data_IF_671529335725
#
_entry.id   IF_671529335725
#
_cell.length_a   1.000
_cell.length_b   1.000
_cell.length_c   1.000
_cell.angle_alpha   90.00
_cell.angle_beta   90.00
_cell.angle_gamma   90.00
#
_symmetry.space_group_name_H-M   'P 1'
#
loop_
_entity.id
_entity.type
_entity.pdbx_description
1 polymer ?
#
# COMPACT_ATOMS: atom_id res chain seq x y z
N UNK A 1 11.65 66.98 -3.84
CA UNK A 1 10.56 65.47 -3.82
C UNK A 1 11.46 64.65 -5.20
N UNK A 2 12.26 64.28 -4.16
CA UNK A 2 13.33 63.28 -5.38
C UNK A 2 13.28 61.85 -4.16
N UNK A 3 13.03 62.33 -2.86
CA UNK A 3 12.85 60.33 -2.53
C UNK A 3 11.98 60.01 -2.59
N UNK A 4 10.69 60.18 -3.13
CA UNK A 4 9.32 59.72 -2.76
C UNK A 4 9.41 58.69 -3.98
N UNK A 5 9.92 58.77 -5.07
CA UNK A 5 10.45 57.83 -6.37
C UNK A 5 11.45 56.49 -5.86
N UNK A 6 12.45 56.59 -4.71
CA UNK A 6 13.42 55.46 -4.07
C UNK A 6 12.17 54.43 -3.67
N UNK A 7 11.46 55.24 -2.65
CA UNK A 7 10.69 54.11 -1.81
C UNK A 7 9.93 53.58 -2.40
N UNK A 8 9.39 53.82 -3.28
CA UNK A 8 8.09 53.34 -4.42
C UNK A 8 8.80 51.90 -4.99
N UNK A 9 10.49 52.28 -5.54
CA UNK A 9 11.50 51.34 -6.02
C UNK A 9 11.42 49.83 -5.00
N UNK A 10 11.99 50.13 -4.12
CA UNK A 10 12.77 49.44 -2.70
C UNK A 10 11.21 48.46 -2.47
N UNK A 11 9.89 48.95 -2.08
CA UNK A 11 8.70 48.71 -2.03
C UNK A 11 7.87 47.67 -3.49
N UNK A 12 8.48 47.48 -4.25
CA UNK A 12 8.17 46.68 -5.64
C UNK A 12 8.84 45.45 -5.12
N UNK A 13 10.03 45.77 -5.12
CA UNK A 13 10.96 44.11 -4.61
C UNK A 13 10.49 43.16 -3.31
N UNK A 14 9.30 43.69 -2.76
CA UNK A 14 8.85 42.90 -1.51
C UNK A 14 8.14 42.49 -1.84
N UNK A 15 7.26 42.93 -3.19
CA UNK A 15 5.95 42.09 -3.55
C UNK A 15 6.37 40.40 -4.58
N UNK A 16 7.52 40.43 -4.76
CA UNK A 16 7.78 39.47 -5.73
C UNK A 16 8.66 38.10 -4.78
N UNK A 17 9.11 38.62 -3.58
CA UNK A 17 9.72 37.70 -2.83
C UNK A 17 8.02 36.74 -2.50
N UNK A 18 7.35 36.39 -2.65
CA UNK A 18 6.41 35.04 -2.63
C UNK A 18 7.70 34.28 -3.43
N UNK A 19 8.21 33.32 -2.23
CA UNK A 19 8.80 32.25 -2.15
C UNK A 19 7.54 31.44 -3.39
N UNK A 20 7.78 30.86 -4.42
CA UNK A 20 7.15 29.68 -5.52
C UNK A 20 8.05 28.61 -4.47
N UNK A 21 6.86 28.35 -3.23
CA UNK A 21 7.23 27.35 -2.92
C UNK A 21 6.19 26.00 -3.86
N UNK A 22 7.36 25.42 -4.03
CA UNK A 22 6.88 24.53 -5.15
C UNK A 22 5.85 23.62 -4.11
N UNK A 23 4.67 23.48 -4.97
CA UNK A 23 3.63 22.14 -4.47
C UNK A 23 4.46 21.49 -3.90
N UNK A 24 4.61 21.06 -2.62
CA UNK A 24 5.33 19.61 -2.04
C UNK A 24 4.69 18.66 -3.21
N UNK A 25 6.02 17.79 -3.81
CA UNK A 25 5.23 16.56 -4.77
C UNK A 25 4.36 15.50 -3.76
N UNK A 26 3.29 14.85 -4.44
CA UNK A 26 2.10 14.21 -3.29
C UNK A 26 2.86 12.87 -3.60
N UNK A 27 4.04 12.31 -4.27
CA UNK A 27 4.49 11.12 -3.82
C UNK A 27 5.65 11.05 -2.84
N UNK A 28 6.27 12.33 -2.75
CA UNK A 28 7.11 12.56 -1.65
C UNK A 28 6.42 12.95 -0.04
N UNK A 29 5.21 13.40 -0.51
CA UNK A 29 4.52 13.36 0.75
C UNK A 29 4.07 11.73 1.38
N UNK A 30 3.57 11.11 0.47
CA UNK A 30 3.09 10.17 0.46
C UNK A 30 3.78 8.79 0.95
N UNK A 31 5.04 8.96 0.72
CA UNK A 31 6.49 8.35 1.63
C UNK A 31 6.58 8.72 3.06
N UNK A 32 5.81 9.63 3.59
CA UNK A 32 5.70 9.84 4.97
C UNK A 32 4.32 9.59 5.92
N UNK A 33 3.46 9.01 4.31
CA UNK A 33 2.22 8.66 5.59
C UNK A 33 2.24 6.98 5.74
N UNK A 34 2.49 6.40 6.82
CA UNK A 34 2.13 4.88 7.00
C UNK A 34 0.76 4.21 7.07
N UNK A 35 0.41 2.72 6.82
CA UNK A 35 -0.39 2.22 7.35
C UNK A 35 -1.04 2.21 8.69
N UNK A 36 -2.27 2.50 8.67
CA UNK A 36 -2.79 2.36 10.49
C UNK A 36 -2.76 1.07 10.86
N UNK A 37 -1.98 0.67 11.72
CA UNK A 37 -1.54 -0.44 12.23
C UNK A 37 -2.99 -0.70 13.15
N UNK A 38 -3.18 -2.24 12.40
CA UNK A 38 -4.48 -2.89 12.67
C UNK A 38 -4.03 -4.49 13.04
N UNK A 39 -4.74 -4.96 14.37
CA UNK A 39 -4.35 -6.22 14.39
C UNK A 39 -5.09 -7.09 13.57
N UNK A 40 -5.23 -8.70 13.33
CA UNK A 40 -5.69 -8.85 12.04
C UNK A 40 -7.26 -9.03 12.41
N UNK A 41 -7.71 -9.31 13.96
CA UNK A 41 -8.34 -9.31 14.18
C UNK A 41 -10.07 -8.44 14.11
N UNK A 42 -9.01 -7.24 13.92
CA UNK A 42 -9.95 -6.04 14.03
C UNK A 42 -10.87 -5.61 12.45
N UNK A 43 -10.33 -6.46 11.34
CA UNK A 43 -11.15 -6.65 10.35
C UNK A 43 -12.08 -6.83 9.84
N UNK A 44 -12.68 -6.63 9.43
CA UNK A 44 -14.24 -6.68 9.09
C UNK A 44 -14.37 -8.37 8.21
N UNK A 45 -13.64 -8.41 7.96
CA UNK A 45 -13.24 -9.68 7.11
C UNK A 45 -11.66 -10.70 7.42
N UNK A 46 -12.05 -11.78 8.37
CA UNK A 46 -10.70 -12.66 8.77
C UNK A 46 -10.96 -13.67 9.33
N UNK A 47 -9.86 -14.59 9.03
CA UNK A 47 -10.02 -15.83 8.57
C UNK A 47 -8.81 -16.14 10.37
N UNK A 48 -9.08 -17.16 11.12
CA UNK A 48 -8.47 -17.70 11.97
C UNK A 48 -8.10 -19.32 11.74
N UNK A 49 -6.75 -19.90 11.89
CA UNK A 49 -6.27 -20.93 12.07
C UNK A 49 -5.21 -21.67 12.82
N UNK A 50 -5.78 -22.17 14.10
CA UNK A 50 -4.34 -22.77 15.11
C UNK A 50 -3.42 -21.22 15.69
N UNK A 51 -4.68 -20.74 16.15
CA UNK A 51 -4.30 -19.32 16.60
C UNK A 51 -2.87 -18.38 15.60
N UNK A 52 -3.34 -18.18 14.44
CA UNK A 52 -3.10 -17.21 13.69
C UNK A 52 -3.99 -16.74 13.13
N UNK A 53 -3.85 -15.43 12.78
CA UNK A 53 -4.99 -14.75 11.97
C UNK A 53 -4.86 -14.20 11.35
N UNK A 54 -5.67 -13.68 10.27
CA UNK A 54 -5.25 -13.16 9.03
C UNK A 54 -6.57 -12.14 8.30
N UNK A 55 -6.32 -10.59 8.60
CA UNK A 55 -7.17 -9.96 8.22
C UNK A 55 -7.37 -8.97 6.58
N UNK A 56 -8.17 -9.02 6.42
CA UNK A 56 -8.62 -8.07 5.01
C UNK A 56 -9.27 -7.37 5.19
N UNK A 57 -8.67 -5.89 4.34
CA UNK A 57 -10.02 -4.56 4.56
C UNK A 57 -9.34 -3.87 3.13
N UNK A 58 -10.17 -3.14 2.05
CA UNK A 58 -9.95 -2.71 0.57
C UNK A 58 -9.44 -1.32 1.27
N UNK A 59 -8.73 -1.04 0.73
CA UNK A 59 -8.43 0.95 0.70
C UNK A 59 -9.07 1.11 -0.31
N UNK A 60 -10.10 2.62 -0.24
CA UNK A 60 -10.44 3.18 -0.23
C UNK A 60 -9.43 3.80 -1.62
N UNK A 61 -10.12 4.92 -2.33
CA UNK A 61 -9.48 5.98 -3.72
C UNK A 61 -8.60 7.34 -2.87
N UNK A 62 -9.30 7.46 -1.43
CA UNK A 62 -8.76 8.57 -0.78
C UNK A 62 -7.40 8.01 -0.01
N UNK A 63 -7.53 6.71 0.29
CA UNK A 63 -6.50 5.81 1.50
C UNK A 63 -5.43 5.52 0.22
N UNK A 64 -5.77 4.89 -0.85
CA UNK A 64 -5.00 5.05 -1.78
C UNK A 64 -4.21 6.30 -1.85
N UNK A 65 -4.81 7.48 -2.34
CA UNK A 65 -3.85 8.91 -3.00
C UNK A 65 -2.84 8.98 -1.84
N UNK A 66 -3.71 8.95 -0.59
CA UNK A 66 -2.65 9.30 0.71
C UNK A 66 -1.49 8.44 0.59
N UNK A 67 -1.77 7.39 0.34
CA UNK A 67 -0.55 5.79 0.73
C UNK A 67 0.05 6.16 -0.50
N UNK A 68 0.27 6.30 -1.69
CA UNK A 68 0.64 6.25 -2.75
C UNK A 68 0.80 7.42 -3.75
N UNK A 69 0.18 8.65 -3.68
CA UNK A 69 0.23 9.98 -4.14
C UNK A 69 -0.90 9.90 -5.31
N UNK A 70 -1.18 8.92 -5.74
CA UNK A 70 -2.36 8.93 -6.68
C UNK A 70 -2.83 7.28 -6.84
N UNK A 71 -4.62 8.14 -7.01
CA UNK A 71 -5.34 6.10 -7.29
C UNK A 71 -5.33 6.52 -9.11
N UNK A 72 -5.57 4.55 -9.32
CA UNK A 72 -5.14 4.66 -10.87
C UNK A 72 -5.84 3.90 -11.28
N UNK A 73 -7.17 3.86 -10.50
CA UNK A 73 -8.61 2.87 -10.78
C UNK A 73 -8.59 1.86 -11.17
N UNK A 74 -7.22 1.19 -12.09
CA UNK A 74 -6.30 -0.16 -12.40
C UNK A 74 -6.75 -1.04 -11.30
N UNK A 75 -6.02 -0.93 -10.48
CA UNK A 75 -5.91 -1.85 -8.84
C UNK A 75 -6.66 -1.28 -7.55
N UNK A 76 -7.45 -2.84 -7.06
CA UNK A 76 -7.40 -2.47 -6.12
C UNK A 76 -6.31 -2.46 -5.09
N UNK A 77 -6.08 -1.90 -3.87
CA UNK A 77 -5.18 -2.06 -2.94
C UNK A 77 -6.46 -2.99 -1.49
N UNK A 78 -5.37 -3.62 -1.12
CA UNK A 78 -6.26 -4.18 0.40
C UNK A 78 -5.23 -4.01 0.97
N UNK A 79 -5.75 -3.48 2.63
CA UNK A 79 -4.59 -3.87 3.36
C UNK A 79 -4.85 -5.21 4.37
N UNK A 80 -4.12 -5.98 4.41
CA UNK A 80 -3.36 -7.21 5.09
C UNK A 80 -2.55 -6.90 5.97
N UNK A 81 -3.69 -7.48 7.37
CA UNK A 81 -2.70 -7.64 8.70
C UNK A 81 -2.49 -9.59 8.80
N UNK A 82 -1.41 -10.30 9.30
CA UNK A 82 -0.88 -11.13 9.91
C UNK A 82 -0.55 -11.01 11.22
N UNK A 83 -1.28 -11.81 12.10
CA UNK A 83 -1.09 -11.59 13.73
C UNK A 83 -0.71 -13.16 14.18
N UNK A 84 0.44 -13.39 14.60
CA UNK A 84 0.91 -14.79 15.18
C UNK A 84 0.33 -14.72 16.78
N UNK A 85 -0.75 -15.19 17.17
CA UNK A 85 -1.16 -15.37 17.92
C UNK A 85 -0.48 -17.32 18.78
N UNK A 86 0.04 -17.83 18.08
CA UNK A 86 0.58 -19.32 18.30
C UNK A 86 1.58 -18.95 19.18
N UNK A 87 2.46 -20.19 19.57
CA UNK A 87 3.51 -20.48 20.90
C UNK A 87 4.33 -20.64 20.11
N UNK A 88 4.66 -20.56 18.36
CA UNK A 88 5.65 -20.60 17.85
C UNK A 88 6.14 -19.73 16.71
N UNK A 89 6.94 -19.19 15.99
CA UNK A 89 7.34 -18.73 15.01
C UNK A 89 6.83 -19.08 13.96
N UNK A 90 5.95 -18.09 12.62
CA UNK A 90 5.59 -18.64 11.28
C UNK A 90 6.57 -17.75 10.24
N UNK A 91 6.62 -18.29 9.31
CA UNK A 91 6.68 -17.84 7.89
C UNK A 91 5.87 -17.64 7.08
N UNK A 92 5.77 -16.45 6.29
CA UNK A 92 4.48 -16.30 5.31
C UNK A 92 5.64 -16.80 3.75
N UNK A 93 5.17 -17.89 3.60
CA UNK A 93 5.86 -18.39 2.26
C UNK A 93 5.20 -17.62 1.12
N UNK A 94 3.72 -17.99 0.49
CA UNK A 94 3.11 -17.71 -0.40
C UNK A 94 1.93 -16.56 -0.24
N UNK A 95 2.09 -15.33 -1.21
CA UNK A 95 1.46 -14.71 -1.02
C UNK A 95 0.71 -14.64 -2.44
N UNK A 96 -0.45 -14.85 -2.83
CA UNK A 96 -1.53 -14.75 -3.76
C UNK A 96 -2.94 -14.64 -3.70
N UNK A 97 -3.13 -14.40 -5.27
CA UNK A 97 -4.98 -14.15 -5.20
C UNK A 97 -5.73 -14.89 -6.51
N UNK A 98 -6.43 -15.80 -5.65
CA UNK A 98 -7.70 -16.68 -6.53
C UNK A 98 -9.06 -16.02 -6.34
N UNK A 99 -9.52 -16.98 -6.93
CA UNK A 99 -11.19 -16.88 -8.02
C UNK A 99 -11.53 -17.49 -7.89
N UNK A 100 -12.32 -17.88 -6.26
CA UNK A 100 -12.93 -19.09 -6.28
C UNK A 100 -12.25 -20.46 -6.42
N UNK A 101 -12.84 -21.53 -7.19
CA UNK A 101 -12.56 -22.53 -7.37
C UNK A 101 -11.29 -22.59 -8.69
N UNK A 102 -11.73 -21.66 -9.47
CA UNK A 102 -10.71 -21.55 -10.50
C UNK A 102 -9.80 -20.60 -11.02
N UNK A 103 -8.27 -21.48 -10.92
CA UNK A 103 -7.22 -20.33 -11.09
C UNK A 103 -6.56 -19.73 -10.32
N UNK A 104 -5.34 -19.71 -9.94
CA UNK A 104 -4.74 -18.27 -9.40
C UNK A 104 -4.62 -17.22 -10.22
N UNK A 105 -4.77 -16.31 -10.08
CA UNK A 105 -5.01 -14.84 -10.62
C UNK A 105 -3.19 -14.93 -10.95
N UNK A 106 -2.64 -14.47 -12.05
CA UNK A 106 -1.30 -13.71 -11.79
C UNK A 106 -1.01 -12.69 -11.21
N UNK A 107 0.09 -12.96 -10.37
CA UNK A 107 0.75 -12.38 -9.24
C UNK A 107 0.73 -10.74 -9.78
N UNK A 108 0.47 -9.83 -9.36
CA UNK A 108 0.51 -8.40 -9.66
C UNK A 108 1.69 -8.21 -9.50
N UNK A 109 2.68 -7.48 -10.21
CA UNK A 109 3.71 -7.32 -10.34
C UNK A 109 3.52 -5.47 -10.19
N UNK A 110 4.77 -5.36 -8.54
CA UNK A 110 4.61 -3.82 -8.02
C UNK A 110 5.16 -2.99 -9.29
N UNK A 111 5.86 -3.63 -10.74
CA UNK A 111 6.58 -2.41 -11.54
C UNK A 111 5.39 -1.98 -12.35
N UNK A 112 4.06 -3.08 -12.48
CA UNK A 112 3.12 -2.62 -13.22
C UNK A 112 1.65 -1.65 -12.34
N UNK A 113 1.84 -1.92 -11.55
CA UNK A 113 0.80 -1.30 -9.50
C UNK A 113 2.15 0.57 -10.34
N UNK A 114 3.02 0.64 -10.05
CA UNK A 114 3.66 1.62 -10.29
C UNK A 114 3.56 1.98 -11.55
N UNK A 115 3.52 2.19 -12.54
CA UNK A 115 3.49 2.76 -14.19
C UNK A 115 1.80 2.89 -14.15
N UNK A 116 1.26 2.13 -13.49
CA UNK A 116 -0.73 2.51 -13.46
C UNK A 116 -0.43 3.74 -12.70
N UNK A 117 -0.08 3.68 -11.43
CA UNK A 117 -0.13 5.35 -10.57
C UNK A 117 0.68 6.52 -11.27
N UNK A 118 1.62 6.26 -11.84
CA UNK A 118 2.47 7.14 -12.40
C UNK A 118 2.82 6.75 -14.34
N UNK A 119 2.07 7.38 -15.31
CA UNK A 119 2.95 6.18 -16.54
C UNK A 119 3.39 7.37 -17.27
N UNK A 120 4.76 7.57 -16.20
CA UNK A 120 5.51 9.44 -16.54
C UNK A 120 5.83 9.52 -17.49
N UNK A 121 6.16 10.73 -17.99
CA UNK A 121 7.10 11.52 -19.21
C UNK A 121 8.19 11.36 -19.18
N UNK A 122 8.88 11.78 -19.41
CA UNK A 122 10.66 11.62 -19.84
C UNK A 122 11.21 12.81 -18.72
N UNK A 123 12.21 12.16 -18.15
CA UNK A 123 12.84 13.60 -17.21
C UNK A 123 13.69 12.71 -15.97
N UNK A 124 14.67 14.14 -15.52
CA UNK A 124 15.30 13.73 -14.51
C UNK A 124 13.91 14.03 -12.95
N UNK A 125 13.46 14.57 -12.77
CA UNK A 125 12.16 15.28 -12.07
C UNK A 125 11.04 13.75 -11.69
N UNK A 126 11.05 13.61 -12.95
CA UNK A 126 9.81 12.35 -12.94
C UNK A 126 11.02 10.72 -12.62
N UNK A 127 12.21 10.33 -12.28
CA UNK A 127 13.50 9.63 -12.25
C UNK A 127 13.15 9.50 -10.54
N UNK A 128 13.44 10.37 -10.39
CA UNK A 128 12.97 11.03 -8.51
C UNK A 128 11.85 10.37 -7.97
N UNK A 129 10.93 10.76 -8.64
CA UNK A 129 8.90 10.69 -8.45
C UNK A 129 9.08 8.67 -8.40
N UNK A 130 9.66 8.80 -9.25
CA UNK A 130 9.94 6.84 -9.58
C UNK A 130 10.41 5.89 -8.54
N UNK A 131 11.50 6.69 -8.57
CA UNK A 131 12.31 6.23 -7.18
C UNK A 131 11.64 6.07 -5.85
N UNK A 132 10.88 7.37 -5.49
CA UNK A 132 10.29 7.67 -4.16
C UNK A 132 9.14 6.45 -4.48
N UNK A 133 8.05 6.47 -5.25
CA UNK A 133 6.92 5.64 -5.46
C UNK A 133 7.23 4.13 -5.70
N UNK A 134 8.49 3.79 -6.18
CA UNK A 134 8.82 2.29 -6.06
C UNK A 134 9.17 2.17 -4.32
N UNK A 135 10.00 2.95 -3.93
CA UNK A 135 10.10 2.19 -2.90
C UNK A 135 9.31 2.18 -2.03
N UNK A 136 7.79 3.50 -1.96
CA UNK A 136 6.77 3.62 -0.86
C UNK A 136 5.84 1.80 -1.32
N UNK A 137 6.02 1.87 -2.55
CA UNK A 137 4.94 0.71 -2.42
C UNK A 137 5.73 -0.25 -1.98
N UNK A 138 7.03 -0.76 -2.15
CA UNK A 138 7.95 -2.15 -2.13
C UNK A 138 7.73 -1.99 -0.43
N UNK A 139 7.94 -1.06 0.35
CA UNK A 139 8.21 -0.95 2.09
C UNK A 139 6.82 -0.99 2.53
N UNK A 140 5.73 -0.82 1.70
CA UNK A 140 4.17 -0.99 2.11
C UNK A 140 3.86 -2.25 1.70
N UNK A 141 3.86 -2.67 0.76
CA UNK A 141 4.22 -4.57 0.42
C UNK A 141 4.22 -5.20 1.41
N UNK A 142 3.07 -6.21 1.08
CA UNK A 142 3.31 -7.85 2.52
C UNK A 142 4.34 -8.14 2.25
N UNK A 143 5.34 -8.28 3.68
CA UNK A 143 6.73 -8.66 3.21
C UNK A 143 6.36 -10.67 3.61
N UNK A 144 7.38 -11.10 2.86
CA UNK A 144 7.55 -12.23 3.17
C UNK A 144 8.43 -12.39 4.35
N UNK A 145 8.26 -12.23 5.25
CA UNK A 145 8.72 -12.42 6.78
C UNK A 145 8.35 -13.39 7.76
N UNK A 146 9.22 -13.38 8.93
CA UNK A 146 9.11 -14.57 10.26
C UNK A 146 8.46 -13.58 11.06
N UNK A 147 7.27 -14.10 11.96
CA UNK A 147 6.45 -13.37 12.81
C UNK A 147 6.87 -14.14 13.91
N UNK A 148 7.16 -13.45 15.60
CA UNK A 148 7.23 -13.88 16.50
C UNK A 148 6.01 -14.52 17.18
N UNK A 149 5.79 -15.46 17.92
CA UNK A 149 4.72 -15.17 19.01
C UNK A 149 4.20 -13.73 19.43
N UNK A 150 3.00 -13.12 19.14
CA UNK A 150 2.34 -11.91 19.72
C UNK A 150 2.45 -10.80 18.62
N UNK A 151 3.48 -11.19 18.12
CA UNK A 151 3.74 -10.33 16.46
C UNK A 151 2.78 -9.98 15.53
N UNK A 152 2.09 -9.05 15.06
CA UNK A 152 1.01 -8.29 13.59
C UNK A 152 2.13 -7.55 12.48
N UNK A 153 2.15 -8.42 11.72
CA UNK A 153 2.64 -7.57 10.42
C UNK A 153 1.17 -7.06 9.55
N UNK A 154 1.50 -6.09 9.06
CA UNK A 154 0.82 -5.91 7.85
C UNK A 154 1.58 -4.75 6.92
N UNK A 155 0.39 -5.24 5.59
CA UNK A 155 1.28 -4.99 4.11
C UNK A 155 -0.25 -4.60 3.24
N UNK A 156 0.19 -4.36 1.48
CA UNK A 156 -0.52 -3.76 1.18
C UNK A 156 -0.81 -5.09 -0.01
N UNK A 157 -1.76 -5.21 -0.45
CA UNK A 157 -1.81 -6.30 -1.73
C UNK A 157 -2.39 -5.71 -2.73
N UNK A 158 -2.25 -5.87 -3.73
CA UNK A 158 -2.77 -5.20 -5.31
C UNK A 158 -3.82 -6.30 -5.94
N UNK A 159 -5.09 -5.71 -6.40
CA UNK A 159 -5.90 -6.62 -7.57
C UNK A 159 -6.19 -5.64 -8.21
N UNK A 160 -5.66 -6.56 -9.30
CA UNK A 160 -6.80 -5.59 -10.85
C UNK A 160 -7.87 -5.64 -10.79
N UNK A 161 -8.75 -4.59 -11.15
CA UNK A 161 -9.82 -4.27 -10.83
C UNK A 161 -10.54 -4.54 -11.78
N UNK A 162 -10.19 -5.25 -13.13
CA UNK A 162 -10.66 -6.25 -14.37
C UNK A 162 -11.07 -7.60 -13.70
N UNK A 163 -10.28 -8.07 -12.91
CA UNK A 163 -10.36 -10.11 -12.23
C UNK A 163 -10.65 -9.68 -11.10
N UNK A 164 -11.46 -8.64 -10.32
CA UNK A 164 -11.74 -8.35 -9.18
C UNK A 164 -13.47 -9.21 -9.34
N UNK A 165 -13.90 -9.48 -8.39
CA UNK A 165 -15.14 -9.84 -7.97
C UNK A 165 -15.23 -10.46 -6.67
N UNK A 166 -16.73 -10.77 -6.00
CA UNK A 166 -17.48 -11.35 -4.73
C UNK A 166 -16.67 -12.55 -4.24
N UNK A 167 -15.97 -13.37 -5.37
CA UNK A 167 -15.33 -14.86 -5.17
C UNK A 167 -13.69 -14.65 -5.17
N UNK A 168 -13.33 -13.55 -5.60
CA UNK A 168 -12.16 -13.24 -5.15
C UNK A 168 -11.02 -13.27 -3.76
N UNK A 169 -10.49 -13.76 -3.53
CA UNK A 169 -9.50 -14.28 -1.78
C UNK A 169 -7.91 -14.26 -2.52
N UNK A 170 -7.56 -13.41 -0.98
CA UNK A 170 -6.10 -13.77 -0.70
C UNK A 170 -6.08 -14.68 -0.37
N UNK A 171 -5.05 -15.82 -0.68
CA UNK A 171 -4.10 -17.05 -0.54
C UNK A 171 -2.94 -16.61 0.34
N UNK A 172 -3.30 -17.28 1.89
CA UNK A 172 -1.57 -17.03 2.20
C UNK A 172 -1.13 -18.52 2.54
N UNK A 173 -0.16 -19.09 2.17
CA UNK A 173 0.63 -19.91 2.78
C UNK A 173 1.44 -20.10 3.81
N UNK A 174 1.15 -20.31 5.07
CA UNK A 174 2.09 -19.86 6.43
C UNK A 174 2.58 -21.07 6.73
N UNK A 175 4.06 -20.78 6.92
CA UNK A 175 4.61 -22.30 7.56
C UNK A 175 5.24 -22.05 8.68
N UNK A 176 4.82 -23.23 9.68
CA UNK A 176 5.26 -23.09 10.82
C UNK A 176 6.36 -23.63 11.05
N UNK A 177 7.81 -22.94 11.71
CA UNK A 177 9.21 -22.83 11.81
C UNK A 177 9.55 -23.98 12.54
N UNK A 178 8.63 -24.30 13.43
CA UNK A 178 8.81 -25.40 14.49
C UNK A 178 8.32 -27.12 13.59
N UNK A 179 7.56 -27.04 13.38
CA UNK A 179 6.71 -28.09 12.25
C UNK A 179 6.72 -28.02 11.02
N UNK A 180 7.81 -28.69 10.01
CA UNK A 180 7.70 -28.58 8.47
C UNK A 180 6.19 -28.97 8.21
N UNK A 181 5.16 -27.66 8.15
CA UNK A 181 3.71 -27.86 8.04
C UNK A 181 3.29 -26.77 7.53
N UNK A 182 2.59 -26.51 6.80
CA UNK A 182 1.67 -25.61 5.93
C UNK A 182 0.11 -25.70 6.37
N UNK A 183 -0.11 -23.77 6.61
CA UNK A 183 -1.48 -23.99 7.18
C UNK A 183 -1.72 -22.71 5.66
N UNK A 184 -2.48 -23.27 5.13
CA UNK A 184 -3.42 -22.73 4.08
C UNK A 184 -4.93 -21.59 4.35
N UNK A 185 -4.81 -20.42 4.52
CA UNK A 185 -5.58 -19.39 4.48
C UNK A 185 -5.99 -19.27 3.16
N UNK A 186 -7.80 -18.77 3.13
CA UNK A 186 -8.22 -17.95 2.50
C UNK A 186 -8.68 -16.94 3.02
N UNK A 187 -8.98 -15.75 2.75
CA UNK A 187 -9.55 -14.74 3.18
C UNK A 187 -10.10 -13.83 2.08
N UNK A 188 -11.85 -14.09 1.96
CA UNK A 188 -12.35 -13.49 0.97
C UNK A 188 -12.01 -11.88 1.09
N UNK A 189 -11.98 -11.12 -0.18
CA UNK A 189 -11.55 -10.03 -0.17
C UNK A 189 -12.89 -9.21 -0.59
N UNK A 190 -13.98 -8.70 -0.06
CA UNK A 190 -15.46 -8.56 -0.09
C UNK A 190 -15.01 -7.20 0.01
N UNK A 191 -14.60 -6.20 -0.95
CA UNK A 191 -14.17 -4.69 -1.21
C UNK A 191 -15.58 -4.04 -0.68
N UNK A 192 -16.27 -4.34 0.83
CA UNK A 192 -17.15 -3.40 0.97
C UNK A 192 -18.01 -2.58 0.49
N UNK A 193 -18.31 -3.46 -0.79
CA UNK A 193 -19.33 -3.14 -1.55
C UNK A 193 -20.78 -3.64 -1.20
N UNK A 194 -21.64 -3.35 -0.09
CA UNK A 194 -23.14 -3.49 0.06
C UNK A 194 -23.88 -2.83 -0.74
#
# INVERSE_FOLDING_TARGET
MRYLTFVFFVCSLFFFSHSAFAKDDKYIAALNNNLAFKEAMSYVTHVENRNIEVGAEAIDKDGMKRLFGNNTGKYIPFNIAVTNNSKFRIYINQISIKQGNDGVLPFVDLHEVLEAIDPGGRGNKDDMRDAALRNNLINKALPHTVLSPGETIQGVVFVRAKSYNKSTQLFLQIQNLKRIAYLDFAVDLDGGKS
#
